data_IF_655906062014
#
_entry.id   IF_655906062014
#
_cell.length_a   1.000
_cell.length_b   1.000
_cell.length_c   1.000
_cell.angle_alpha   90.00
_cell.angle_beta   90.00
_cell.angle_gamma   90.00
#
_symmetry.space_group_name_H-M   'P 1'
#
loop_
_entity.id
_entity.type
_entity.pdbx_description
1 polymer ?
#
# COMPACT_ATOMS: atom_id res chain seq x y z
N UNK A 1 -16.99 4.54 11.58
CA UNK A 1 -16.55 4.22 10.71
C UNK A 1 -15.85 4.75 10.16
N UNK A 2 -14.39 3.74 9.98
CA UNK A 2 -12.98 5.04 9.51
C UNK A 2 -12.78 4.52 7.80
N UNK A 3 -12.66 5.54 6.95
CA UNK A 3 -12.69 5.85 5.18
C UNK A 3 -11.14 6.38 5.19
N UNK A 4 -10.56 6.72 5.72
CA UNK A 4 -9.11 7.02 5.65
C UNK A 4 -8.19 6.97 6.70
N UNK A 5 -7.12 6.49 6.28
CA UNK A 5 -6.07 6.36 7.31
C UNK A 5 -4.77 6.66 6.95
N UNK A 6 -3.95 7.73 7.39
CA UNK A 6 -2.97 8.43 7.48
C UNK A 6 -1.60 7.87 8.17
N UNK A 7 -0.67 7.08 7.69
CA UNK A 7 0.21 6.36 8.11
C UNK A 7 1.63 7.12 7.88
N UNK A 8 1.75 8.05 7.20
CA UNK A 8 3.14 8.25 6.47
C UNK A 8 4.02 8.23 7.68
N UNK A 9 5.53 8.51 7.58
CA UNK A 9 6.54 8.62 8.47
C UNK A 9 6.58 7.87 10.04
N UNK A 10 5.95 5.97 9.27
CA UNK A 10 5.78 5.32 10.84
C UNK A 10 6.53 3.90 10.89
N UNK A 11 7.51 4.11 10.01
CA UNK A 11 8.41 2.57 9.72
C UNK A 11 7.59 1.36 9.40
N UNK A 12 6.51 1.62 9.36
CA UNK A 12 5.63 0.62 9.17
C UNK A 12 6.44 -0.83 8.38
N UNK A 13 7.05 -0.65 7.67
CA UNK A 13 7.72 -1.50 6.76
C UNK A 13 9.46 -2.18 7.19
N UNK A 14 9.24 -1.47 8.31
CA UNK A 14 10.45 -2.11 9.17
C UNK A 14 9.77 -2.81 10.65
N UNK A 15 8.71 -2.59 10.89
CA UNK A 15 8.00 -3.70 11.20
C UNK A 15 8.41 -5.54 11.39
N UNK A 16 8.76 -6.10 12.69
CA UNK A 16 8.98 -7.41 12.53
C UNK A 16 7.35 -7.84 11.75
N UNK A 17 8.44 -8.96 11.02
CA UNK A 17 7.48 -9.34 9.90
C UNK A 17 6.03 -10.16 10.68
N UNK A 18 5.67 -10.74 12.06
CA UNK A 18 4.39 -10.89 12.20
C UNK A 18 3.62 -10.17 12.77
N UNK A 19 3.95 -8.64 12.85
CA UNK A 19 2.82 -7.78 13.06
C UNK A 19 2.60 -6.74 11.93
N UNK A 20 3.18 -6.87 11.35
CA UNK A 20 3.41 -6.28 9.18
C UNK A 20 2.35 -7.30 8.36
N UNK A 21 2.15 -8.91 8.82
CA UNK A 21 1.56 -9.20 8.45
C UNK A 21 0.06 -9.55 9.09
N UNK A 22 -0.05 -9.46 10.41
CA UNK A 22 -1.31 -8.79 10.95
C UNK A 22 -1.93 -7.77 10.60
N UNK A 23 -1.13 -6.79 10.64
CA UNK A 23 -1.49 -5.43 10.06
C UNK A 23 -2.17 -5.42 8.69
N UNK A 24 -1.72 -7.20 7.67
CA UNK A 24 -1.80 -6.95 6.52
C UNK A 24 -3.25 -7.69 6.04
N UNK A 25 -3.53 -8.29 7.03
CA UNK A 25 -4.79 -9.26 7.65
C UNK A 25 -6.02 -8.48 8.06
N UNK A 26 -5.80 -7.69 8.77
CA UNK A 26 -6.88 -6.74 9.52
C UNK A 26 -6.69 -6.14 8.23
N UNK A 27 -6.08 -5.24 7.33
CA UNK A 27 -6.85 -4.26 6.30
C UNK A 27 -7.42 -5.41 5.50
N UNK A 28 -6.99 -6.19 5.09
CA UNK A 28 -7.81 -7.83 3.84
C UNK A 28 -9.31 -7.77 4.07
N UNK A 29 -9.67 -7.71 5.41
CA UNK A 29 -11.06 -7.91 6.10
C UNK A 29 -11.41 -6.36 6.54
N UNK A 30 -10.93 -5.43 6.31
CA UNK A 30 -11.56 -4.09 6.66
C UNK A 30 -12.73 -3.66 5.49
N UNK A 31 -13.87 -3.56 5.77
CA UNK A 31 -15.34 -3.22 4.85
C UNK A 31 -15.35 -1.68 5.04
N UNK A 32 -14.65 -0.61 5.63
CA UNK A 32 -15.05 0.61 5.36
C UNK A 32 -13.37 1.39 5.17
N UNK A 33 -12.70 1.04 5.00
CA UNK A 33 -11.53 1.82 4.48
C UNK A 33 -11.28 2.02 2.97
N UNK A 34 -11.15 3.82 2.65
CA UNK A 34 -11.30 3.72 1.35
C UNK A 34 -10.07 4.40 0.77
N UNK A 35 -9.26 5.16 1.68
CA UNK A 35 -8.25 5.67 1.66
C UNK A 35 -7.04 5.18 2.72
N UNK A 36 -5.81 4.64 2.12
CA UNK A 36 -4.61 4.73 2.86
C UNK A 36 -3.33 5.09 1.91
N UNK A 37 -2.85 5.50 3.38
CA UNK A 37 -1.49 6.77 2.99
C UNK A 37 -0.31 5.93 3.92
N UNK A 38 0.40 4.99 3.04
CA UNK A 38 2.13 4.37 3.78
C UNK A 38 2.76 5.46 3.23
N UNK A 39 2.93 6.79 2.87
CA UNK A 39 4.51 7.10 2.30
C UNK A 39 5.79 7.01 3.57
N UNK A 40 6.27 6.92 3.27
CA UNK A 40 7.64 7.17 4.34
C UNK A 40 7.44 6.19 5.41
N UNK A 41 7.59 5.13 4.63
CA UNK A 41 7.02 3.76 5.58
C UNK A 41 8.09 2.55 5.42
N UNK A 42 9.24 3.17 4.84
CA UNK A 42 10.25 2.04 4.29
C UNK A 42 9.92 0.62 4.09
N UNK A 43 8.55 0.44 3.61
CA UNK A 43 8.07 -1.05 2.75
C UNK A 43 8.98 -1.62 2.12
N UNK A 44 9.96 -2.84 2.48
CA UNK A 44 10.67 -3.46 1.71
C UNK A 44 10.05 -4.33 0.57
N UNK A 45 11.10 -5.15 -0.13
CA UNK A 45 10.08 -6.07 -1.03
C UNK A 45 9.05 -7.33 -0.29
N UNK A 46 9.48 -7.73 0.84
CA UNK A 46 8.99 -8.66 1.14
C UNK A 46 7.53 -8.16 1.73
N UNK A 47 7.20 -7.36 2.41
CA UNK A 47 6.30 -5.84 3.19
C UNK A 47 5.93 -5.92 1.56
N UNK A 48 5.87 -5.45 1.08
CA UNK A 48 5.37 -5.13 -0.10
C UNK A 48 4.31 -6.25 -1.26
N UNK A 49 4.80 -7.15 -1.05
CA UNK A 49 4.22 -8.21 -1.61
C UNK A 49 2.91 -9.16 -0.62
N UNK A 50 3.33 -9.00 0.97
CA UNK A 50 2.26 -9.17 1.77
C UNK A 50 1.18 -8.14 1.43
N UNK A 51 1.69 -6.73 1.55
CA UNK A 51 0.48 -5.76 1.27
C UNK A 51 -0.49 -6.01 0.00
N UNK A 52 0.11 -6.73 -1.32
CA UNK A 52 0.01 -7.06 -2.34
C UNK A 52 -1.58 -7.86 -2.14
N UNK A 53 -1.07 -8.98 -1.67
CA UNK A 53 -1.82 -10.03 -0.89
C UNK A 53 -2.91 -9.63 -0.27
N UNK A 54 -3.34 -8.63 0.77
CA UNK A 54 -3.96 -8.43 1.57
C UNK A 54 -4.93 -7.61 0.65
N UNK A 55 -4.51 -6.55 -0.43
CA UNK A 55 -5.02 -5.41 -1.21
C UNK A 55 -5.89 -6.24 -2.92
N UNK A 56 -5.69 -7.22 -2.78
CA UNK A 56 -6.61 -8.63 -3.48
C UNK A 56 -7.72 -8.88 -2.76
N UNK A 57 -7.66 -8.89 -1.69
CA UNK A 57 -8.96 -9.92 -0.55
C UNK A 57 -9.75 -8.38 0.10
N UNK A 58 -9.12 -6.83 -0.16
CA UNK A 58 -9.73 -5.83 0.47
C UNK A 58 -10.91 -5.63 -0.64
N UNK A 59 -11.83 -5.45 -0.95
CA UNK A 59 -12.70 -4.59 -1.47
C UNK A 59 -13.22 -3.48 -1.58
N UNK A 60 -13.18 -2.62 -0.48
CA UNK A 60 -13.61 -0.88 0.04
C UNK A 60 -12.59 0.09 -0.46
N UNK A 61 -11.33 -0.68 -0.37
CA UNK A 61 -9.83 0.36 -0.88
C UNK A 61 -9.99 1.47 -2.06
N UNK A 62 -9.98 2.10 -2.16
CA UNK A 62 -9.93 3.28 -3.35
C UNK A 62 -8.63 3.46 -3.48
N UNK A 63 -8.09 4.64 -3.03
CA UNK A 63 -7.09 5.00 -2.82
C UNK A 63 -5.96 4.56 -2.09
N UNK A 64 -4.78 4.30 -2.24
CA UNK A 64 -3.13 3.71 -1.57
C UNK A 64 -2.36 4.41 -2.29
N UNK A 65 -1.56 5.43 -1.20
CA UNK A 65 -0.16 6.09 -1.27
C UNK A 65 0.57 5.51 -0.77
N UNK A 66 2.11 5.21 -1.58
CA UNK A 66 3.14 4.87 -0.76
C UNK A 66 4.56 4.55 -1.33
N UNK A 67 5.29 3.92 -1.50
CA UNK A 67 6.59 3.39 -2.10
C UNK A 67 6.36 3.10 -3.18
N UNK A 68 8.07 2.56 -3.84
CA UNK A 68 7.66 1.77 -5.45
C UNK A 68 7.55 0.13 -4.92
N UNK A 69 7.49 0.00 -3.60
CA UNK A 69 7.34 -1.89 -2.90
C UNK A 69 6.18 -2.34 -3.69
N UNK A 70 5.00 -1.13 -3.24
CA UNK A 70 3.64 -1.25 -3.68
C UNK A 70 3.16 -1.39 -5.03
N UNK A 71 4.23 -0.86 -5.80
CA UNK A 71 4.10 -1.51 -7.89
C UNK A 71 3.20 -2.94 -7.44
N UNK A 72 3.98 -4.12 -7.10
CA UNK A 72 3.91 -5.33 -7.07
C UNK A 72 2.58 -5.31 -6.42
N UNK A 73 1.39 -4.81 -5.65
CA UNK A 73 0.54 -4.71 -5.41
C UNK A 73 -0.51 -4.35 -6.52
N UNK A 74 -0.62 -3.06 -7.08
CA UNK A 74 -1.26 -2.97 -8.43
C UNK A 74 -1.07 -4.02 -9.68
N UNK A 75 0.19 -5.12 -9.76
CA UNK A 75 -0.06 -5.59 -11.02
C UNK A 75 -0.79 -6.60 -10.26
N UNK A 76 -0.82 -7.14 -9.00
CA UNK A 76 -1.86 -8.22 -8.59
C UNK A 76 -3.04 -7.72 -8.08
N UNK A 77 -3.51 -7.14 -8.03
CA UNK A 77 -5.11 -6.84 -7.53
C UNK A 77 -6.09 -6.43 -8.66
N UNK A 78 -6.92 -7.14 -9.00
CA UNK A 78 -7.97 -7.22 -10.20
C UNK A 78 -9.01 -6.23 -10.11
N UNK A 79 -8.79 -5.42 -8.66
CA UNK A 79 -9.59 -4.58 -8.45
C UNK A 79 -9.42 -3.33 -9.46
N UNK A 80 -10.14 -2.26 -9.76
CA UNK A 80 -9.11 -1.06 -9.89
C UNK A 80 -9.33 -0.22 -8.95
N UNK A 81 -7.95 0.13 -8.22
CA UNK A 81 -7.86 0.80 -7.21
C UNK A 81 -6.58 2.28 -7.55
N UNK A 82 -7.04 3.48 -7.33
CA UNK A 82 -6.22 4.50 -7.58
C UNK A 82 -5.22 4.81 -6.87
N UNK A 83 -3.69 3.68 -7.26
CA UNK A 83 -2.80 3.93 -7.10
C UNK A 83 -1.79 5.39 -7.27
N UNK A 84 -1.81 5.93 -6.10
CA UNK A 84 -0.94 7.10 -6.06
C UNK A 84 0.23 7.04 -5.69
N UNK A 85 1.46 6.07 -6.16
CA UNK A 85 2.97 6.25 -5.75
C UNK A 85 3.48 7.59 -5.79
N UNK A 86 3.67 8.24 -4.93
CA UNK A 86 4.46 9.33 -4.27
C UNK A 86 5.68 8.82 -2.88
N UNK A 87 6.42 9.06 -3.18
CA UNK A 87 7.49 9.25 -1.94
C UNK A 87 8.51 7.66 -1.99
N UNK A 88 9.80 8.63 -1.79
CA UNK A 88 10.93 7.68 -1.22
C UNK A 88 11.49 7.25 -2.59
N UNK A 89 12.35 8.49 -3.30
CA UNK A 89 13.37 8.38 -4.26
C UNK A 89 13.24 7.58 -5.46
N UNK A 90 11.79 7.86 -6.10
CA UNK A 90 11.50 6.94 -7.13
C UNK A 90 12.55 8.67 -8.16
N UNK A 91 13.44 8.50 -9.00
CA UNK A 91 13.64 9.07 -9.73
C UNK A 91 12.19 9.81 -10.64
N UNK A 92 12.24 10.99 -11.37
CA UNK A 92 11.03 11.66 -12.04
C UNK A 92 10.60 11.10 -13.26
N UNK A 93 11.41 10.25 -13.92
CA UNK A 93 11.32 9.36 -15.02
C UNK A 93 10.87 7.91 -14.63
N UNK A 94 10.43 7.70 -13.33
CA UNK A 94 9.76 6.70 -12.95
C UNK A 94 8.42 7.07 -12.81
N UNK A 95 7.84 8.28 -12.52
CA UNK A 95 6.75 8.70 -11.97
C UNK A 95 6.41 9.00 -13.24
N UNK A 96 6.46 9.52 -14.83
CA UNK A 96 6.16 9.89 -15.97
C UNK A 96 5.43 8.37 -16.47
N UNK A 97 6.12 7.28 -16.11
CA UNK A 97 5.88 5.47 -16.41
C UNK A 97 4.39 5.21 -16.11
N UNK A 98 3.64 5.23 -14.82
CA UNK A 98 2.84 5.67 -13.86
C UNK A 98 1.95 6.56 -14.08
N UNK A 99 1.65 7.06 -14.81
CA UNK A 99 0.54 8.42 -14.59
C UNK A 99 -0.37 8.07 -16.72
N UNK A 100 0.35 7.44 -16.97
CA UNK A 100 -0.58 6.86 -18.21
C UNK A 100 -1.40 5.48 -18.45
#
# INVERSE_FOLDING_TARGET
MLFSLRLEWNQIGAMDSPAFSSFCDAFSVNKSLIGLNLRNNDTNHVGGSELATALKRNVTLRVLVGSRALLAARQSSSIRNELHLTGNNMPDHIMQNISK
#
